data_IF_719453213263
#
_entry.id   IF_719453213263
#
_cell.length_a   1.000
_cell.length_b   1.000
_cell.length_c   1.000
_cell.angle_alpha   90.00
_cell.angle_beta   90.00
_cell.angle_gamma   90.00
#
_symmetry.space_group_name_H-M   'P 1'
#
loop_
_entity.id
_entity.type
_entity.pdbx_description
1 polymer ?
#
# COMPACT_ATOMS: atom_id res chain seq x y z
N UNK A 1 -28.42 -38.88 -10.61
CA UNK A 1 -27.51 -37.74 -9.63
C UNK A 1 -27.26 -39.15 -8.72
N UNK A 2 -25.97 -39.40 -8.42
CA UNK A 2 -25.64 -40.34 -7.98
C UNK A 2 -24.85 -39.91 -6.53
N UNK A 3 -24.54 -40.59 -5.04
CA UNK A 3 -24.29 -40.32 -4.11
C UNK A 3 -22.41 -40.17 -4.14
N UNK A 4 -21.84 -41.23 -5.23
CA UNK A 4 -20.83 -40.94 -5.61
C UNK A 4 -19.97 -39.77 -5.81
N UNK A 5 -20.76 -38.80 -6.92
CA UNK A 5 -20.78 -37.56 -7.41
C UNK A 5 -20.90 -36.34 -6.56
N UNK A 6 -21.76 -36.29 -5.54
CA UNK A 6 -21.82 -35.78 -4.42
C UNK A 6 -20.69 -35.72 -3.79
N UNK A 7 -20.27 -36.46 -3.28
CA UNK A 7 -18.83 -36.69 -2.82
C UNK A 7 -17.76 -36.13 -3.82
N UNK A 8 -16.86 -36.16 -4.73
CA UNK A 8 -16.42 -35.96 -5.34
C UNK A 8 -16.42 -34.55 -5.62
N UNK A 9 -17.84 -33.69 -5.81
CA UNK A 9 -18.13 -32.22 -5.54
C UNK A 9 -17.67 -31.77 -4.46
N UNK A 10 -17.73 -32.32 -3.36
CA UNK A 10 -17.78 -32.08 -1.99
C UNK A 10 -15.94 -31.82 -1.47
N UNK A 11 -15.45 -32.46 -2.14
CA UNK A 11 -13.92 -32.99 -2.06
C UNK A 11 -13.23 -31.32 -3.04
N UNK A 12 -13.83 -31.46 -4.31
CA UNK A 12 -12.96 -29.87 -5.04
C UNK A 12 -13.46 -28.60 -4.39
N UNK A 13 -14.88 -28.43 -3.75
CA UNK A 13 -14.90 -26.95 -3.31
C UNK A 13 -13.99 -27.08 -1.95
N UNK A 14 -13.69 -27.88 -1.09
CA UNK A 14 -12.68 -28.01 0.00
C UNK A 14 -11.60 -27.65 -0.80
N UNK A 15 -10.85 -28.17 -1.47
CA UNK A 15 -9.80 -27.97 -1.99
C UNK A 15 -9.53 -26.46 -3.07
N UNK A 16 -10.67 -25.85 -3.14
CA UNK A 16 -11.01 -24.52 -3.94
C UNK A 16 -10.83 -23.45 -3.33
N UNK A 17 -11.51 -23.62 -1.99
CA UNK A 17 -10.80 -22.77 -0.62
C UNK A 17 -9.74 -22.11 -0.44
N UNK A 18 -8.94 -23.57 -0.30
CA UNK A 18 -7.70 -23.69 0.19
C UNK A 18 -6.28 -22.53 -1.16
N UNK A 19 -6.75 -23.24 -1.72
CA UNK A 19 -6.24 -22.32 -2.68
C UNK A 19 -6.12 -20.48 -3.23
N UNK A 20 -7.84 -20.19 -2.96
CA UNK A 20 -7.83 -18.89 -2.47
C UNK A 20 -7.14 -18.08 -0.77
N UNK A 21 -6.15 -18.85 -0.25
CA UNK A 21 -5.61 -18.03 1.06
C UNK A 21 -4.49 -17.62 0.91
N UNK A 22 -3.73 -18.25 -0.65
CA UNK A 22 -2.79 -17.39 -0.95
C UNK A 22 -2.26 -16.10 -1.22
N UNK A 23 -2.09 -15.60 0.49
CA UNK A 23 -1.79 -13.95 0.17
C UNK A 23 -0.40 -13.98 0.09
N UNK A 24 -0.25 -13.53 -1.30
CA UNK A 24 1.26 -13.01 -1.57
C UNK A 24 1.17 -12.10 -0.96
N UNK A 25 2.62 -12.33 -0.06
CA UNK A 25 3.33 -11.06 0.76
C UNK A 25 3.90 -10.39 -0.32
N UNK A 26 3.40 -8.99 -1.09
CA UNK A 26 4.33 -8.38 -2.22
C UNK A 26 5.01 -7.70 -0.99
N UNK A 27 6.72 -7.85 -0.95
CA UNK A 27 7.62 -7.24 -0.33
C UNK A 27 7.23 -5.50 0.05
N UNK A 28 6.80 -5.38 1.25
CA UNK A 28 6.36 -4.13 1.41
C UNK A 28 7.30 -2.91 0.38
N UNK A 29 6.62 -1.93 -0.49
CA UNK A 29 7.57 -1.38 -0.99
C UNK A 29 8.72 -0.20 -0.48
N UNK A 30 9.96 -0.38 -0.72
CA UNK A 30 10.86 0.36 -0.06
C UNK A 30 10.18 1.83 0.25
N UNK A 31 9.75 2.24 0.69
CA UNK A 31 8.82 3.86 1.03
C UNK A 31 10.63 4.53 1.15
N UNK A 32 9.87 5.65 -0.08
CA UNK A 32 11.07 6.83 0.12
C UNK A 32 10.70 7.63 1.16
N UNK A 33 12.12 7.69 2.28
CA UNK A 33 11.51 8.53 3.42
C UNK A 33 12.23 10.36 3.29
N UNK A 34 12.51 10.72 2.07
CA UNK A 34 13.49 11.70 2.03
C UNK A 34 12.97 12.13 0.31
N UNK A 35 12.85 13.46 0.45
CA UNK A 35 12.76 14.25 -0.83
C UNK A 35 13.43 15.80 -0.65
N UNK A 36 14.42 15.83 -1.31
CA UNK A 36 15.89 16.57 -0.87
C UNK A 36 16.16 16.67 0.02
N UNK A 37 15.92 17.48 0.92
CA UNK A 37 16.43 17.97 2.26
C UNK A 37 15.43 18.00 3.25
N UNK A 38 13.97 17.60 2.98
CA UNK A 38 13.25 16.97 3.84
C UNK A 38 12.87 15.91 4.13
N UNK A 39 12.47 15.52 5.14
CA UNK A 39 12.43 13.56 6.12
C UNK A 39 11.09 14.10 5.81
N UNK A 40 10.62 12.87 5.35
CA UNK A 40 8.78 12.36 4.90
C UNK A 40 8.66 11.36 6.05
N UNK A 41 8.47 11.43 7.33
CA UNK A 41 7.66 10.46 7.98
C UNK A 41 6.41 9.92 7.95
N UNK A 42 5.83 8.81 8.52
CA UNK A 42 4.60 8.39 8.47
C UNK A 42 3.91 8.78 9.35
N UNK A 43 2.62 10.31 8.90
CA UNK A 43 1.82 9.55 8.42
C UNK A 43 1.99 9.77 6.85
N UNK A 44 2.82 10.72 6.71
CA UNK A 44 3.14 11.14 5.05
C UNK A 44 4.01 10.27 4.65
N UNK A 45 4.18 10.53 2.79
CA UNK A 45 4.46 9.33 2.09
C UNK A 45 4.90 9.92 0.81
N UNK A 46 5.62 9.53 -0.20
CA UNK A 46 5.61 9.77 -1.77
C UNK A 46 5.71 8.45 -2.27
N UNK A 47 5.51 7.47 -2.06
CA UNK A 47 5.29 6.01 -2.77
C UNK A 47 3.73 5.63 -2.53
N UNK A 48 3.12 5.10 -3.05
CA UNK A 48 2.03 4.03 -3.17
C UNK A 48 2.10 3.24 -2.00
N UNK A 49 1.29 3.30 -1.02
CA UNK A 49 1.54 2.69 0.41
C UNK A 49 2.20 3.14 1.19
N UNK A 50 2.84 4.31 0.94
CA UNK A 50 3.80 4.66 2.48
C UNK A 50 3.23 5.79 2.86
N UNK A 51 1.69 6.67 2.30
CA UNK A 51 1.03 7.20 3.29
C UNK A 51 0.03 6.96 3.49
N UNK A 52 -0.85 7.52 4.96
CA UNK A 52 -2.04 6.94 5.38
C UNK A 52 -2.83 7.21 4.40
N UNK A 53 -3.56 8.26 4.19
CA UNK A 53 -4.52 8.92 2.45
C UNK A 53 -3.66 9.59 1.70
N UNK A 54 -4.69 9.78 0.67
CA UNK A 54 -3.85 11.24 -0.26
C UNK A 54 -4.24 12.61 0.27
N UNK A 55 -4.23 12.15 1.44
CA UNK A 55 -3.95 13.97 2.05
C UNK A 55 -2.66 14.31 2.92
N UNK A 56 -2.04 12.75 2.72
CA UNK A 56 -0.36 13.07 3.26
C UNK A 56 0.75 12.18 2.25
N UNK A 57 0.04 12.53 1.01
CA UNK A 57 1.11 12.35 -0.25
C UNK A 57 1.66 13.51 -0.40
N UNK A 58 3.04 13.16 -0.71
CA UNK A 58 4.26 14.15 -0.52
C UNK A 58 4.68 14.08 -2.08
N UNK A 59 4.38 14.85 -3.09
CA UNK A 59 5.08 14.61 -4.51
C UNK A 59 6.33 15.00 -4.57
N UNK A 60 7.52 14.47 -5.14
CA UNK A 60 8.77 15.03 -4.97
C UNK A 60 8.95 15.09 -6.58
N UNK A 61 9.18 16.52 -6.80
CA UNK A 61 9.70 17.16 -8.04
C UNK A 61 10.75 17.50 -8.51
N UNK A 62 11.95 16.63 -8.94
CA UNK A 62 13.39 17.23 -9.12
C UNK A 62 13.14 17.77 -8.04
N UNK A 63 13.71 16.64 -6.87
CA UNK A 63 14.14 16.89 -4.92
C UNK A 63 13.36 18.00 -4.72
N UNK A 64 12.51 18.15 -5.18
CA UNK A 64 11.45 19.70 -4.77
C UNK A 64 9.87 18.76 -4.03
N UNK A 65 9.61 19.00 -2.59
CA UNK A 65 8.24 18.23 -2.11
C UNK A 65 7.62 19.21 -2.33
N UNK A 66 6.24 18.82 -2.69
CA UNK A 66 4.82 19.26 -2.76
C UNK A 66 4.37 18.84 -2.03
N UNK A 67 2.54 19.50 -1.41
CA UNK A 67 1.78 18.44 -1.29
C UNK A 67 0.40 17.87 -2.16
N UNK A 68 0.13 16.56 -2.12
CA UNK A 68 -0.58 16.17 -3.08
C UNK A 68 -0.25 16.18 -4.42
N UNK A 69 -0.81 16.15 -5.15
CA UNK A 69 -0.75 16.66 -6.54
C UNK A 69 -0.39 18.24 -7.00
N UNK A 70 -0.18 19.01 -5.92
CA UNK A 70 -0.80 20.13 -5.79
C UNK A 70 0.61 21.23 -6.22
N UNK A 71 0.66 22.53 -5.82
CA UNK A 71 1.71 23.42 -5.76
C UNK A 71 2.41 24.26 -4.66
N UNK A 72 1.51 23.17 -3.90
CA UNK A 72 1.98 24.11 -2.50
C UNK A 72 3.37 23.22 -1.74
N UNK A 73 4.48 23.89 -1.67
CA UNK A 73 5.78 23.28 -1.47
C UNK A 73 5.97 23.27 0.12
N UNK A 74 6.36 22.06 0.63
CA UNK A 74 6.94 21.47 1.90
C UNK A 74 8.06 21.66 2.59
N UNK A 75 8.07 22.70 3.67
CA UNK A 75 9.26 23.15 3.98
C UNK A 75 9.87 22.21 4.77
N UNK A 76 8.88 21.58 5.99
CA UNK A 76 8.72 21.13 6.68
C UNK A 76 7.95 20.05 7.80
N UNK A 77 7.53 19.02 8.42
CA UNK A 77 6.46 18.36 8.75
C UNK A 77 6.71 18.48 10.22
N UNK A 78 6.26 18.24 11.19
CA UNK A 78 5.92 18.11 12.31
C UNK A 78 4.97 17.42 12.67
N UNK A 79 5.38 16.10 13.86
CA UNK A 79 4.45 15.41 14.00
C UNK A 79 4.15 15.97 15.66
N UNK A 80 4.39 16.95 16.45
CA UNK A 80 4.29 17.46 17.50
C UNK A 80 3.34 18.56 16.91
N UNK A 81 1.82 18.50 16.78
CA UNK A 81 0.96 19.38 16.85
C UNK A 81 1.03 20.43 18.35
#
# INVERSE_FOLDING_TARGET
MNSMALHELLLIFELALILAATTTSQPMPSCQETCGNLSIPYPFGANEGCYLNDSFLITCNNSQPYLRKGNINVLDISLNG
#
